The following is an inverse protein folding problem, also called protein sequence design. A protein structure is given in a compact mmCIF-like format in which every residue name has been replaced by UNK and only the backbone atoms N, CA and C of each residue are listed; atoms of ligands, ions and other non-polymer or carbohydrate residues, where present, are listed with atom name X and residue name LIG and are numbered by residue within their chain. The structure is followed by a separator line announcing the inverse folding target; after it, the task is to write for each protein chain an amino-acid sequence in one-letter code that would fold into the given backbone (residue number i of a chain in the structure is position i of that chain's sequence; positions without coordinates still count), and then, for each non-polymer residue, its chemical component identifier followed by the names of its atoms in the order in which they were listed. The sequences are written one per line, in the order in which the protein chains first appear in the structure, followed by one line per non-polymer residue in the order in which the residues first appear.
data_IF_424541222189
#
_entry.id   IF_424541222189
#
_cell.length_a   1.000
_cell.length_b   1.000
_cell.length_c   1.000
_cell.angle_alpha   90.00
_cell.angle_beta   90.00
_cell.angle_gamma   90.00
#
_symmetry.space_group_name_H-M   'P 1'
#
loop_
_entity.id
_entity.type
_entity.pdbx_description
1 polymer ?
#
# COMPACT_ATOMS: atom_id res chain seq x y z
N UNK A 1 5.09 1.91 -27.63
CA UNK A 1 5.81 0.72 -26.69
C UNK A 1 5.06 0.59 -24.79
N UNK A 2 5.08 -0.81 -25.19
CA UNK A 2 4.98 -1.24 -23.99
C UNK A 2 5.94 -1.31 -22.55
N UNK A 3 5.48 -0.23 -21.51
CA UNK A 3 6.37 -0.19 -20.21
C UNK A 3 5.90 -1.04 -19.77
N UNK A 4 6.99 -1.73 -19.12
CA UNK A 4 7.29 -2.69 -17.86
C UNK A 4 6.83 -2.55 -16.70
N UNK A 5 5.79 -2.57 -16.31
CA UNK A 5 5.80 -2.10 -14.32
C UNK A 5 6.23 -3.36 -13.59
N UNK A 6 7.05 -2.43 -12.77
CA UNK A 6 7.82 -3.20 -11.79
C UNK A 6 6.76 -3.58 -10.45
N UNK A 7 7.23 -4.52 -10.05
CA UNK A 7 6.07 -5.09 -9.19
C UNK A 7 7.01 -4.45 -8.19
N UNK A 8 6.78 -3.65 -6.46
CA UNK A 8 7.28 -4.08 -5.70
C UNK A 8 6.48 -4.32 -4.23
N UNK A 9 6.71 -5.46 -3.38
CA UNK A 9 6.20 -5.96 -2.64
C UNK A 9 6.26 -5.60 -1.12
N UNK A 10 5.33 -5.23 -0.51
CA UNK A 10 5.47 -5.36 1.27
C UNK A 10 5.05 -6.13 1.94
N UNK A 11 5.60 -6.88 2.55
CA UNK A 11 5.94 -8.21 3.42
C UNK A 11 5.16 -7.61 5.28
N UNK A 12 5.52 -6.65 5.04
CA UNK A 12 5.54 -5.72 6.80
C UNK A 12 5.94 -4.32 6.31
N UNK A 13 4.54 -3.67 6.90
CA UNK A 13 3.84 -2.31 6.47
C UNK A 13 4.26 -1.60 8.34
N UNK A 14 5.34 -1.07 8.15
CA UNK A 14 6.30 -0.77 9.49
C UNK A 14 6.14 0.78 9.83
N UNK A 15 5.74 1.32 8.79
CA UNK A 15 5.75 2.85 8.96
C UNK A 15 4.82 3.90 7.95
N UNK A 16 3.99 4.91 9.05
CA UNK A 16 3.15 5.20 7.95
C UNK A 16 2.98 6.64 8.36
N UNK A 17 2.85 8.02 7.86
CA UNK A 17 3.30 9.50 7.75
C UNK A 17 2.81 10.37 6.95
N UNK A 18 2.10 10.92 7.54
CA UNK A 18 1.27 12.32 6.45
C UNK A 18 2.10 13.15 7.07
N UNK A 19 2.77 14.25 5.99
CA UNK A 19 3.62 16.27 6.24
C UNK A 19 3.23 16.24 5.03
N UNK A 20 2.02 17.53 5.50
CA UNK A 20 1.61 18.50 4.37
C UNK A 20 0.98 17.54 3.93
N UNK A 21 1.41 18.05 1.72
CA UNK A 21 0.62 16.97 0.88
C UNK A 21 1.45 15.38 0.43
N UNK A 22 2.12 14.80 1.58
CA UNK A 22 2.89 13.98 1.35
C UNK A 22 2.88 12.55 2.12
N UNK A 23 2.43 11.83 1.64
CA UNK A 23 1.85 10.65 2.60
C UNK A 23 3.22 8.93 2.12
N UNK A 24 3.73 9.14 3.29
CA UNK A 24 5.10 8.01 3.94
C UNK A 24 4.76 6.48 3.71
N UNK A 25 4.78 5.92 3.21
CA UNK A 25 4.75 4.06 3.68
C UNK A 25 6.07 3.45 3.48
N UNK A 26 6.24 3.05 4.73
CA UNK A 26 7.41 2.26 4.66
C UNK A 26 7.33 0.89 5.27
N UNK A 27 7.76 0.12 4.96
CA UNK A 27 8.34 -1.12 5.18
C UNK A 27 9.18 -2.00 4.84
N UNK A 28 9.60 -3.46 5.00
CA UNK A 28 10.22 -4.55 4.26
C UNK A 28 9.97 -5.31 3.00
N UNK A 29 11.02 -4.78 1.78
CA UNK A 29 10.32 -5.74 0.30
C UNK A 29 9.94 -7.16 0.88
N UNK A 30 10.35 -7.65 -0.10
CA UNK A 30 10.46 -9.06 -0.68
C UNK A 30 12.15 -9.54 -0.13
N UNK A 31 13.01 -8.63 -0.36
CA UNK A 31 14.25 -9.39 -0.74
C UNK A 31 14.65 -8.50 0.70
N UNK A 32 14.14 -8.12 1.99
CA UNK A 32 14.38 -7.93 3.34
C UNK A 32 14.92 -6.39 3.33
N UNK A 33 14.91 -5.79 2.50
CA UNK A 33 15.37 -4.32 2.69
C UNK A 33 13.91 -3.33 3.13
N UNK A 34 14.85 -2.33 3.67
CA UNK A 34 13.93 -1.40 4.63
C UNK A 34 13.61 -0.12 2.99
N UNK A 35 12.29 -0.13 2.98
CA UNK A 35 12.30 0.44 1.59
C UNK A 35 11.06 1.73 2.28
N UNK A 36 10.80 3.31 1.67
CA UNK A 36 10.16 4.30 1.88
C UNK A 36 9.45 4.75 0.51
N UNK A 37 8.00 4.46 0.07
CA UNK A 37 7.24 5.46 -0.58
C UNK A 37 6.65 6.63 -0.31
N UNK A 38 6.66 7.53 -1.15
CA UNK A 38 6.74 8.68 -1.08
C UNK A 38 5.80 8.74 -2.28
N UNK A 39 3.92 9.19 -1.30
CA UNK A 39 2.97 9.33 -2.66
C UNK A 39 2.43 11.20 -2.49
N UNK A 40 2.28 11.74 -3.81
CA UNK A 40 1.17 12.57 -3.05
C UNK A 40 -0.08 12.32 -2.86
N UNK A 41 -0.47 13.06 -1.85
CA UNK A 41 -1.69 12.40 -0.62
C UNK A 41 -3.11 12.83 -1.56
N UNK A 42 -2.81 14.14 -2.54
CA UNK A 42 -4.14 14.27 -3.02
C UNK A 42 -4.48 13.48 -4.24
N UNK A 43 -3.60 13.19 -4.91
CA UNK A 43 -3.52 12.14 -6.07
C UNK A 43 -3.49 10.64 -5.12
N UNK A 44 -2.95 10.17 -4.31
CA UNK A 44 -3.51 8.86 -3.72
C UNK A 44 -5.18 8.64 -3.51
N UNK A 45 -5.27 9.93 -2.28
CA UNK A 45 -6.64 9.63 -2.73
C UNK A 45 -7.83 9.52 -3.62
N UNK A 46 -7.14 10.30 -4.48
CA UNK A 46 -8.13 10.25 -5.60
C UNK A 46 -8.31 8.86 -6.40
N UNK A 47 -7.16 7.88 -6.18
CA UNK A 47 -7.07 6.35 -6.47
C UNK A 47 -7.62 5.46 -5.70
N UNK A 48 -7.31 6.21 -4.66
CA UNK A 48 -8.01 4.47 -3.64
C UNK A 48 -9.07 4.78 -3.21
N UNK A 49 -9.37 3.70 -3.00
CA UNK A 49 -11.28 3.31 -2.37
C UNK A 49 -10.77 2.32 -1.55
N UNK A 50 -10.73 3.17 -0.04
CA UNK A 50 -10.60 2.90 1.08
C UNK A 50 -11.33 1.88 1.72
N UNK A 51 -13.34 2.28 0.80
CA UNK A 51 -14.36 1.26 1.97
C UNK A 51 -14.10 -0.01 1.21
N UNK A 52 -13.94 -0.14 0.06
CA UNK A 52 -13.64 -0.65 -1.03
C UNK A 52 -12.60 -2.36 -0.56
N UNK A 53 -11.39 -1.19 -0.39
CA UNK A 53 -10.29 -2.12 0.18
C UNK A 53 -10.42 -2.79 1.67
N UNK A 54 -10.73 -1.95 2.35
CA UNK A 54 -11.90 -2.61 4.11
C UNK A 54 -12.50 -3.82 3.47
N UNK A 55 -13.23 -3.43 2.28
CA UNK A 55 -14.62 -4.77 2.44
C UNK A 55 -14.16 -6.01 1.89
N UNK A 56 -12.74 -5.72 0.72
CA UNK A 56 -12.14 -7.02 0.44
C UNK A 56 -11.03 -7.60 1.21
N UNK A 57 -10.60 -6.68 2.51
CA UNK A 57 -10.00 -6.97 3.33
C UNK A 57 -10.94 -8.35 4.30
N UNK A 58 -12.21 -7.80 4.65
CA UNK A 58 -12.90 -8.25 5.66
C UNK A 58 -13.33 -9.70 4.99
N UNK A 59 -13.70 -9.77 3.56
CA UNK A 59 -13.98 -11.16 2.95
C UNK A 59 -12.59 -11.91 3.34
N UNK A 60 -11.59 -11.27 3.03
CA UNK A 60 -10.57 -12.27 2.81
C UNK A 60 -10.80 -12.98 4.39
N UNK A 61 -10.55 -11.97 5.25
CA UNK A 61 -10.36 -12.73 6.73
C UNK A 61 -12.16 -13.62 6.97
N UNK A 62 -12.56 -13.22 6.64
CA UNK A 62 -14.07 -14.15 6.87
C UNK A 62 -14.05 -15.40 6.12
N UNK A 63 -13.61 -15.39 5.32
CA UNK A 63 -13.31 -16.90 4.05
C UNK A 63 -12.07 -17.96 4.68
N UNK A 64 -11.05 -17.31 5.58
CA UNK A 64 -10.08 -17.91 6.67
C UNK A 64 -10.63 -18.48 7.59
N UNK A 65 -11.81 -18.13 8.28
CA UNK A 65 -12.49 -18.18 9.84
C UNK A 65 -13.29 -19.32 9.50
N UNK A 66 -12.87 -20.11 8.97
CA UNK A 66 -13.47 -21.28 8.60
C UNK A 66 -13.11 -22.67 9.91
#
# INVERSE_FOLDING_TARGET
MATERKYVEFHNINTYQVVENETYIGGVNSDGEDVMMVFTTIELLEWLDINHMKKEAIKHINNQSI
#
